data_IF_760399309887
#
_entry.id   IF_760399309887
#
_cell.length_a   1.000
_cell.length_b   1.000
_cell.length_c   1.000
_cell.angle_alpha   90.00
_cell.angle_beta   90.00
_cell.angle_gamma   90.00
#
_symmetry.space_group_name_H-M   'P 1'
#
loop_
_entity.id
_entity.type
_entity.pdbx_description
1 polymer ?
#
# COMPACT_ATOMS: atom_id res chain seq x y z
N UNK A 1 -20.22 11.28 14.22
CA UNK A 1 -19.00 11.49 14.55
C UNK A 1 -18.31 12.56 14.93
N UNK A 2 -17.45 12.76 16.14
CA UNK A 2 -16.65 14.06 15.87
C UNK A 2 -16.19 14.23 15.26
N UNK A 3 -16.17 15.53 14.74
CA UNK A 3 -15.28 16.14 13.61
C UNK A 3 -13.87 16.50 14.81
N UNK A 4 -12.85 15.88 14.09
CA UNK A 4 -11.49 16.04 14.68
C UNK A 4 -10.90 17.30 13.85
N UNK A 5 -10.56 18.62 14.94
CA UNK A 5 -10.30 20.03 14.05
C UNK A 5 -8.98 19.71 14.13
N UNK A 6 -8.29 19.03 13.13
CA UNK A 6 -6.61 19.27 13.96
C UNK A 6 -6.04 20.69 13.09
N UNK A 7 -5.09 21.52 13.53
CA UNK A 7 -4.76 22.91 13.32
C UNK A 7 -4.08 22.61 11.87
N UNK A 8 -3.95 21.65 11.36
CA UNK A 8 -3.27 21.30 9.57
C UNK A 8 -4.43 20.67 8.94
N UNK A 9 -3.90 20.59 7.84
CA UNK A 9 -4.57 19.54 6.94
C UNK A 9 -3.74 18.34 6.03
N UNK A 10 -4.01 17.17 6.39
CA UNK A 10 -2.96 16.06 6.47
C UNK A 10 -2.86 15.78 5.12
N UNK A 11 -1.81 14.96 5.14
CA UNK A 11 -1.51 13.70 3.47
C UNK A 11 -2.21 12.54 3.89
N UNK A 12 -2.83 12.12 3.19
CA UNK A 12 -3.13 10.49 2.90
C UNK A 12 -2.48 9.72 2.05
N UNK A 13 -1.66 9.05 2.62
CA UNK A 13 -0.51 7.78 1.77
C UNK A 13 -1.01 6.77 1.22
N UNK A 14 -2.63 6.28 1.48
CA UNK A 14 -3.31 5.47 1.75
C UNK A 14 -5.22 5.60 1.27
N UNK A 15 -5.40 5.89 0.35
CA UNK A 15 -6.67 5.61 -0.63
C UNK A 15 -7.08 4.81 -1.21
N UNK A 16 -8.48 4.71 -1.81
CA UNK A 16 -8.52 3.84 -2.94
C UNK A 16 -9.78 3.88 -3.48
N UNK A 17 -10.12 3.80 -4.64
CA UNK A 17 -10.76 3.92 -5.59
C UNK A 17 -11.82 2.48 -5.90
N UNK A 18 -12.39 2.55 -6.42
CA UNK A 18 -13.39 1.30 -7.12
C UNK A 18 -13.52 1.20 -7.73
N UNK A 19 -13.06 0.17 -9.08
CA UNK A 19 -13.04 0.38 -10.15
C UNK A 19 -14.86 -0.51 -10.70
N UNK A 20 -15.24 -0.27 -12.01
CA UNK A 20 -16.03 -0.58 -12.68
C UNK A 20 -16.16 -1.65 -13.31
N UNK A 21 -16.52 -2.51 -14.18
CA UNK A 21 -17.05 -3.89 -14.44
C UNK A 21 -16.34 -3.39 -15.53
N UNK A 22 -16.16 -2.58 -16.20
CA UNK A 22 -15.29 -2.16 -17.80
C UNK A 22 -13.53 -1.87 -17.61
N UNK A 23 -13.21 -1.42 -15.89
CA UNK A 23 -12.36 -0.96 -16.04
C UNK A 23 -10.45 -1.82 -16.75
N UNK A 24 -10.77 -3.02 -16.47
CA UNK A 24 -9.87 -3.84 -17.08
C UNK A 24 -9.66 -4.28 -18.40
N UNK A 25 -10.83 -4.05 -19.26
CA UNK A 25 -11.70 -4.43 -20.28
C UNK A 25 -12.33 -3.11 -21.47
N UNK A 26 -12.34 -2.05 -20.97
CA UNK A 26 -12.93 -0.58 -21.96
C UNK A 26 -11.98 -0.64 -23.19
N UNK A 27 -10.10 -0.58 -22.96
CA UNK A 27 -9.47 -0.69 -23.50
C UNK A 27 -8.26 -1.51 -24.08
N UNK A 28 -8.98 -2.82 -23.27
CA UNK A 28 -8.18 -3.62 -23.83
C UNK A 28 -8.68 -4.46 -25.32
N UNK A 29 -7.35 -4.61 -26.18
CA UNK A 29 -7.35 -5.15 -27.62
C UNK A 29 -8.24 -5.68 -27.50
N UNK A 30 -8.50 -6.19 -29.13
CA UNK A 30 -9.85 -7.02 -29.55
C UNK A 30 -9.29 -8.33 -29.53
N UNK A 31 -8.13 -8.26 -29.75
CA UNK A 31 -7.01 -10.02 -29.62
C UNK A 31 -7.11 -10.43 -28.33
N UNK A 32 -7.09 -9.82 -27.57
CA UNK A 32 -7.48 -10.05 -25.71
C UNK A 32 -8.98 -10.46 -25.16
N UNK A 33 -10.31 -9.95 -26.27
CA UNK A 33 -11.17 -10.00 -26.39
C UNK A 33 -11.86 -11.73 -24.72
N UNK A 34 -12.70 -11.56 -24.19
CA UNK A 34 -12.50 -12.70 -23.18
C UNK A 34 -11.52 -13.29 -22.27
N UNK A 35 -10.28 -12.60 -21.81
CA UNK A 35 -9.41 -12.95 -21.04
C UNK A 35 -10.19 -11.84 -19.66
N UNK A 36 -10.88 -11.07 -19.54
CA UNK A 36 -11.63 -11.08 -18.54
C UNK A 36 -12.84 -11.01 -18.20
N UNK A 37 -14.27 -11.51 -17.65
CA UNK A 37 -15.66 -11.64 -17.78
C UNK A 37 -15.80 -11.29 -16.49
N UNK A 38 -17.75 -11.18 -16.55
CA UNK A 38 -17.97 -10.50 -14.92
C UNK A 38 -18.99 -11.99 -15.37
N UNK A 39 -18.90 -12.79 -15.24
CA UNK A 39 -20.07 -14.32 -14.97
C UNK A 39 -20.92 -14.02 -13.70
N UNK A 40 -22.44 -14.58 -14.01
CA UNK A 40 -23.70 -14.37 -12.71
C UNK A 40 -23.52 -15.66 -12.14
N UNK A 41 -23.06 -16.12 -10.98
CA UNK A 41 -23.05 -17.70 -10.49
C UNK A 41 -24.01 -17.46 -8.97
N UNK A 42 -25.41 -18.09 -9.13
CA UNK A 42 -25.95 -17.89 -7.96
C UNK A 42 -26.70 -16.85 -7.68
N UNK A 43 -26.84 -16.16 -8.32
CA UNK A 43 -27.13 -14.54 -7.98
C UNK A 43 -26.46 -13.71 -7.72
N UNK A 44 -24.71 -13.72 -7.95
CA UNK A 44 -23.39 -12.90 -7.41
C UNK A 44 -22.82 -13.00 -8.75
N UNK A 45 -22.62 -11.73 -9.10
CA UNK A 45 -21.34 -11.52 -10.25
C UNK A 45 -20.34 -11.64 -9.55
N UNK A 46 -19.15 -12.71 -10.86
CA UNK A 46 -17.76 -12.88 -10.20
C UNK A 46 -17.54 -12.60 -11.79
N UNK A 47 -15.93 -12.49 -11.28
CA UNK A 47 -14.50 -12.45 -11.72
C UNK A 47 -14.18 -13.50 -12.92
N UNK A 48 -13.88 -13.43 -13.74
CA UNK A 48 -13.64 -14.66 -14.55
C UNK A 48 -12.49 -14.23 -15.33
N UNK A 49 -10.82 -14.69 -14.88
CA UNK A 49 -9.90 -14.19 -15.59
C UNK A 49 -9.25 -15.54 -16.30
N UNK A 50 -8.82 -15.29 -17.73
CA UNK A 50 -8.83 -16.28 -18.23
C UNK A 50 -9.91 -17.89 -18.97
N UNK A 51 -10.62 -17.53 -18.02
CA UNK A 51 -11.50 -18.81 -17.74
C UNK A 51 -12.02 -19.28 -16.19
N UNK A 52 -10.87 -19.05 -15.25
CA UNK A 52 -11.46 -19.16 -13.99
C UNK A 52 -11.95 -18.28 -13.59
N UNK A 53 -12.63 -18.52 -12.78
CA UNK A 53 -13.33 -17.52 -11.89
C UNK A 53 -12.34 -17.32 -10.81
N UNK A 54 -12.18 -16.23 -10.41
CA UNK A 54 -12.16 -15.85 -8.92
C UNK A 54 -12.55 -15.39 -8.04
N UNK A 55 -12.25 -15.95 -6.87
CA UNK A 55 -12.98 -15.67 -5.29
C UNK A 55 -11.99 -14.24 -4.61
N UNK A 56 -11.21 -14.28 -5.11
CA UNK A 56 -10.21 -12.87 -5.00
C UNK A 56 -10.77 -11.66 -4.05
N UNK A 57 -11.69 -11.35 -5.03
CA UNK A 57 -12.57 -10.45 -4.57
C UNK A 57 -13.88 -10.74 -4.96
N UNK A 58 -14.47 -11.03 -3.20
CA UNK A 58 -16.24 -11.76 -3.51
C UNK A 58 -16.77 -10.81 -4.12
N UNK A 59 -17.26 -9.38 -4.14
CA UNK A 59 -18.11 -9.02 -5.43
C UNK A 59 -17.26 -8.04 -6.04
N UNK A 60 -16.84 -8.26 -7.23
CA UNK A 60 -15.83 -7.41 -8.11
C UNK A 60 -16.57 -6.27 -8.62
N UNK A 61 -18.13 -6.36 -8.28
CA UNK A 61 -18.58 -4.99 -8.81
C UNK A 61 -18.61 -3.51 -7.91
N UNK A 62 -18.36 -3.96 -6.63
CA UNK A 62 -18.32 -3.12 -5.53
C UNK A 62 -19.69 -2.00 -5.37
N UNK A 63 -20.99 -2.57 -6.33
CA UNK A 63 -22.08 -1.88 -5.53
C UNK A 63 -22.68 -2.11 -4.18
N UNK A 64 -22.06 -3.07 -3.35
CA UNK A 64 -22.49 -3.56 -2.17
C UNK A 64 -21.14 -3.72 -1.54
N UNK A 65 -20.22 -3.05 -0.50
CA UNK A 65 -19.05 -3.29 0.01
C UNK A 65 -19.17 -2.99 1.66
N UNK A 66 -18.10 -3.42 2.10
CA UNK A 66 -18.00 -3.81 3.77
C UNK A 66 -18.08 -1.85 4.15
N UNK A 67 -18.53 -1.58 5.19
CA UNK A 67 -18.48 -0.11 5.68
C UNK A 67 -16.90 0.26 6.07
N UNK A 68 -16.66 1.42 5.60
CA UNK A 68 -15.13 1.88 6.26
C UNK A 68 -15.05 1.28 7.65
N UNK A 69 -13.56 1.11 7.99
CA UNK A 69 -13.59 0.65 9.30
C UNK A 69 -14.01 -0.60 9.62
N UNK A 70 -15.25 -1.29 9.16
CA UNK A 70 -15.74 -2.50 10.03
C UNK A 70 -14.94 -3.84 10.35
N UNK A 71 -13.63 -3.40 9.98
CA UNK A 71 -12.76 -4.48 10.41
C UNK A 71 -11.29 -4.10 11.36
N UNK A 72 -11.33 -2.74 11.40
CA UNK A 72 -10.34 -2.50 12.27
C UNK A 72 -10.41 -2.65 13.91
N UNK A 73 -11.10 -3.30 14.25
CA UNK A 73 -11.14 -4.10 15.74
C UNK A 73 -10.39 -5.47 15.04
N UNK A 74 -10.75 -6.29 14.35
CA UNK A 74 -9.99 -7.65 14.17
C UNK A 74 -8.92 -6.98 13.70
N UNK A 75 -8.58 -6.06 13.14
CA UNK A 75 -6.87 -6.25 12.21
C UNK A 75 -5.97 -5.35 13.61
N UNK A 76 -6.75 -4.47 14.89
CA UNK A 76 -6.28 -4.40 15.75
C UNK A 76 -6.02 -5.47 17.03
N UNK A 77 -6.88 -6.11 17.03
CA UNK A 77 -6.83 -7.32 18.47
C UNK A 77 -6.92 -8.83 17.65
N UNK A 78 -7.12 -8.46 16.58
CA UNK A 78 -7.47 -10.62 16.41
C UNK A 78 -9.16 -10.70 16.75
N UNK A 79 -9.50 -12.08 16.40
CA UNK A 79 -10.81 -12.43 17.36
C UNK A 79 -10.89 -13.46 18.02
N UNK A 80 -10.74 -12.82 19.53
CA UNK A 80 -10.94 -13.27 20.97
C UNK A 80 -11.76 -14.29 21.27
N UNK A 81 -13.22 -13.28 20.78
CA UNK A 81 -14.54 -13.61 21.50
C UNK A 81 -15.07 -14.95 20.38
N UNK A 82 -14.21 -15.25 18.69
CA UNK A 82 -14.54 -16.22 18.53
C UNK A 82 -15.88 -15.71 17.23
N UNK A 83 -15.53 -14.15 16.75
CA UNK A 83 -17.07 -13.74 16.49
C UNK A 83 -16.65 -14.02 14.49
N UNK A 84 -17.84 -15.04 14.12
CA UNK A 84 -18.03 -14.93 12.61
C UNK A 84 -17.39 -13.98 12.21
N UNK A 85 -17.20 -13.98 10.62
CA UNK A 85 -17.02 -13.44 9.63
C UNK A 85 -18.22 -12.19 9.35
N UNK A 86 -19.55 -12.55 9.66
CA UNK A 86 -20.33 -11.86 9.00
C UNK A 86 -20.69 -10.90 10.54
N UNK A 87 -20.28 -11.08 11.35
CA UNK A 87 -20.33 -10.24 13.06
C UNK A 87 -19.23 -9.16 12.73
N UNK A 88 -18.14 -9.83 12.53
CA UNK A 88 -17.22 -8.79 12.45
C UNK A 88 -17.25 -7.89 11.17
N UNK A 89 -17.88 -8.12 9.74
CA UNK A 89 -18.15 -7.19 8.80
C UNK A 89 -19.59 -6.46 9.23
N UNK A 90 -20.24 -7.06 9.68
CA UNK A 90 -21.51 -6.53 10.38
C UNK A 90 -22.43 -6.28 9.13
N UNK A 91 -22.99 -5.10 9.21
CA UNK A 91 -23.97 -4.44 8.29
C UNK A 91 -23.43 -3.62 7.04
N UNK A 92 -23.14 -4.60 5.51
CA UNK A 92 -22.59 -3.85 4.35
C UNK A 92 -23.51 -2.82 4.19
N UNK A 93 -22.53 -1.41 3.10
CA UNK A 93 -23.66 -0.57 2.83
C UNK A 93 -23.60 -0.42 1.16
N UNK A 94 -23.98 0.32 0.45
CA UNK A 94 -23.92 0.55 -0.60
C UNK A 94 -22.85 1.17 -1.24
N UNK A 95 -21.98 1.59 -2.76
CA UNK A 95 -21.25 2.13 -3.14
C UNK A 95 -21.51 3.87 -2.72
N UNK A 96 -20.86 4.59 -2.03
CA UNK A 96 -21.16 6.08 -2.42
C UNK A 96 -20.93 6.61 -3.53
N UNK A 97 -20.96 7.59 -4.34
CA UNK A 97 -20.39 8.62 -5.84
C UNK A 97 -18.66 8.88 -5.19
N UNK A 98 -18.67 8.99 -4.14
CA UNK A 98 -16.77 9.46 -3.57
C UNK A 98 -16.28 8.39 -4.02
N UNK A 99 -16.51 7.01 -3.90
CA UNK A 99 -15.96 5.86 -3.96
C UNK A 99 -15.25 5.52 -5.51
N UNK A 100 -16.07 5.71 -6.28
CA UNK A 100 -15.98 6.16 -8.09
C UNK A 100 -15.84 7.76 -8.40
N UNK A 101 -15.95 8.52 -7.91
CA UNK A 101 -15.77 9.93 -8.55
C UNK A 101 -14.61 10.56 -8.03
N UNK A 102 -13.94 11.37 -8.76
CA UNK A 102 -12.96 12.28 -7.57
C UNK A 102 -13.31 13.70 -7.48
N UNK A 103 -14.55 13.91 -7.91
CA UNK A 103 -14.96 15.37 -7.57
C UNK A 103 -15.99 15.22 -6.36
N UNK A 104 -16.78 13.68 -6.05
CA UNK A 104 -17.43 13.99 -4.88
C UNK A 104 -16.38 13.04 -3.78
N UNK A 105 -15.09 12.19 -4.14
CA UNK A 105 -14.43 11.96 -3.37
C UNK A 105 -13.83 13.19 -2.69
N UNK A 106 -13.28 14.81 -3.54
CA UNK A 106 -12.88 16.02 -2.83
C UNK A 106 -13.76 16.77 -1.77
N UNK A 107 -15.03 16.43 -1.53
CA UNK A 107 -15.68 16.44 -0.50
C UNK A 107 -15.74 15.91 0.55
N UNK A 108 -15.54 14.69 0.40
CA UNK A 108 -15.56 13.52 1.47
C UNK A 108 -13.29 13.66 2.00
N UNK A 109 -12.83 14.58 1.40
CA UNK A 109 -11.46 14.25 1.71
C UNK A 109 -11.42 16.04 2.71
N UNK A 110 -12.50 17.00 2.27
CA UNK A 110 -12.28 18.39 2.94
C UNK A 110 -13.19 17.42 4.39
N UNK A 111 -14.16 16.70 4.80
CA UNK A 111 -14.59 16.67 5.59
C UNK A 111 -13.81 15.82 6.53
N UNK A 112 -12.87 14.89 6.00
CA UNK A 112 -11.84 14.56 6.40
C UNK A 112 -10.26 15.18 7.01
N UNK A 113 -10.73 16.47 6.57
CA UNK A 113 -9.00 17.55 6.43
C UNK A 113 -8.42 17.03 5.88
N UNK A 114 -8.61 15.93 4.72
CA UNK A 114 -7.32 15.67 3.97
C UNK A 114 -7.09 16.34 2.70
N UNK A 115 -5.99 17.37 2.58
CA UNK A 115 -5.06 18.24 1.35
C UNK A 115 -5.35 17.21 0.84
N UNK A 116 -4.21 16.36 0.44
CA UNK A 116 -3.85 15.04 -0.13
C UNK A 116 -3.97 13.71 -0.26
N UNK A 117 -4.03 13.11 -1.31
CA UNK A 117 -4.52 11.64 -0.99
C UNK A 117 -3.98 10.66 -2.65
N UNK A 118 -2.50 9.77 -2.08
CA UNK A 118 -2.72 8.73 -2.90
C UNK A 118 -3.87 7.88 -3.25
N UNK A 119 -4.32 7.82 -4.56
CA UNK A 119 -5.05 6.93 -4.58
C UNK A 119 -5.04 5.75 -5.49
N UNK A 120 -4.86 4.56 -4.88
CA UNK A 120 -4.80 3.36 -5.49
C UNK A 120 -5.74 2.56 -6.28
N UNK A 121 -5.60 1.58 -6.81
CA UNK A 121 -6.38 0.71 -7.43
C UNK A 121 -6.79 -0.23 -6.74
N UNK A 122 -7.87 -1.01 -6.71
CA UNK A 122 -8.58 -2.43 -5.92
C UNK A 122 -8.36 -3.55 -6.63
N UNK A 123 -8.85 -3.69 -8.05
CA UNK A 123 -8.77 -4.52 -9.04
C UNK A 123 -7.39 -5.08 -9.11
N UNK A 124 -6.14 -4.14 -9.48
CA UNK A 124 -5.49 -4.07 -10.64
C UNK A 124 -4.18 -4.88 -9.09
N UNK A 125 -4.77 -5.42 -8.02
CA UNK A 125 -4.00 -6.62 -6.77
C UNK A 125 -4.13 -7.69 -7.41
N UNK A 126 -5.76 -8.47 -8.23
CA UNK A 126 -5.76 -9.78 -9.02
C UNK A 126 -4.83 -10.00 -10.20
N UNK A 127 -4.51 -9.23 -11.15
CA UNK A 127 -4.68 -9.04 -12.10
C UNK A 127 -2.92 -10.16 -12.56
N UNK A 128 -2.15 -9.41 -11.90
CA UNK A 128 -0.63 -10.17 -12.29
C UNK A 128 -0.70 -11.26 -11.77
N UNK A 129 -0.81 -12.16 -10.68
CA UNK A 129 -0.70 -13.17 -10.43
C UNK A 129 -1.46 -14.25 -11.13
N UNK A 130 -2.94 -13.96 -11.56
CA UNK A 130 -3.74 -14.70 -12.22
C UNK A 130 -3.16 -14.71 -13.93
N UNK A 131 -2.63 -13.86 -14.21
CA UNK A 131 -1.80 -13.96 -15.93
C UNK A 131 -0.34 -14.00 -15.50
N UNK A 132 -0.06 -14.51 -14.88
CA UNK A 132 1.57 -14.59 -15.00
C UNK A 132 2.12 -15.80 -15.50
N UNK A 133 1.22 -16.46 -16.47
CA UNK A 133 1.81 -17.34 -17.83
C UNK A 133 1.44 -16.39 -19.37
N UNK A 134 1.47 -15.22 -19.09
CA UNK A 134 0.72 -14.34 -20.22
C UNK A 134 1.34 -12.60 -20.14
N UNK A 135 2.89 -12.85 -19.93
CA UNK A 135 3.55 -11.63 -20.12
C UNK A 135 2.82 -10.33 -20.78
N UNK A 136 2.41 -10.51 -22.11
CA UNK A 136 1.78 -10.16 -22.98
C UNK A 136 0.55 -9.32 -22.71
N UNK A 137 0.38 -9.56 -22.29
CA UNK A 137 -1.47 -9.85 -21.85
C UNK A 137 -1.61 -9.29 -20.47
N UNK A 138 -0.36 -9.20 -19.25
CA UNK A 138 -0.61 -8.50 -18.25
C UNK A 138 -0.38 -7.21 -18.38
N UNK A 139 0.23 -6.74 -19.45
CA UNK A 139 0.58 -5.23 -20.04
C UNK A 139 -0.33 -4.84 -20.59
N UNK A 140 -0.90 -5.30 -21.32
CA UNK A 140 -2.32 -5.04 -22.31
C UNK A 140 -3.76 -4.54 -21.29
N UNK A 141 -3.68 -5.49 -20.38
CA UNK A 141 -4.93 -5.32 -19.22
C UNK A 141 -4.36 -4.26 -18.20
N UNK A 142 -3.23 -4.22 -17.83
CA UNK A 142 -2.92 -2.76 -16.88
C UNK A 142 -2.55 -1.82 -17.98
N UNK A 143 -2.09 -1.71 -19.41
CA UNK A 143 -2.49 -0.20 -19.85
C UNK A 143 -3.94 0.18 -19.73
N UNK A 144 -4.71 -0.93 -20.03
CA UNK A 144 -6.46 -0.60 -20.17
C UNK A 144 -7.23 -0.45 -19.07
N UNK A 145 -6.50 -0.42 -17.66
CA UNK A 145 -6.82 0.16 -16.49
C UNK A 145 -6.34 1.34 -16.26
N UNK A 146 -4.80 1.53 -16.86
CA UNK A 146 -4.57 3.06 -16.01
C UNK A 146 -5.43 4.06 -17.28
N UNK A 147 -5.24 2.95 -18.91
CA UNK A 147 -6.24 4.70 -19.05
C UNK A 147 -7.38 4.55 -18.89
N UNK A 148 -8.22 4.10 -18.05
CA UNK A 148 -9.71 3.85 -17.57
C UNK A 148 -9.56 4.37 -16.23
N UNK A 149 -8.44 4.88 -15.82
CA UNK A 149 -8.23 5.58 -14.67
C UNK A 149 -7.93 6.86 -15.04
N UNK A 150 -7.07 7.04 -15.75
CA UNK A 150 -7.06 8.12 -16.42
C UNK A 150 -8.17 9.24 -17.09
N UNK A 151 -9.22 8.59 -17.29
CA UNK A 151 -10.42 8.63 -17.92
C UNK A 151 -11.29 8.95 -16.87
N UNK A 152 -11.48 8.23 -15.59
CA UNK A 152 -12.32 8.69 -14.32
C UNK A 152 -11.54 9.18 -12.83
N UNK A 153 -10.71 9.11 -13.01
CA UNK A 153 -10.18 9.67 -12.04
C UNK A 153 -9.14 10.74 -12.14
N UNK A 154 -8.93 11.08 -13.26
CA UNK A 154 -7.87 12.03 -14.02
C UNK A 154 -8.04 13.46 -14.15
N UNK A 155 -7.98 14.85 -14.59
CA UNK A 155 -7.75 15.92 -15.05
C UNK A 155 -7.63 16.39 -15.90
N UNK A 156 -7.99 16.54 -17.13
CA UNK A 156 -6.95 17.34 -18.32
C UNK A 156 -6.13 16.41 -18.67
N UNK A 157 -6.67 15.21 -19.35
CA UNK A 157 -6.00 14.09 -19.28
C UNK A 157 -4.40 13.88 -18.06
N UNK A 158 -4.64 14.26 -17.31
CA UNK A 158 -3.58 14.27 -16.09
C UNK A 158 -4.05 13.52 -15.19
N UNK A 159 -2.83 12.42 -14.34
CA UNK A 159 -2.97 11.89 -13.02
C UNK A 159 -3.50 12.38 -12.19
N UNK A 160 -3.43 14.10 -11.79
CA UNK A 160 -2.90 14.37 -11.01
C UNK A 160 -4.23 15.68 -10.76
N UNK A 161 -5.55 15.16 -9.80
CA UNK A 161 -6.74 15.86 -9.83
C UNK A 161 -7.11 16.93 -9.18
N UNK A 162 -6.80 17.70 -9.44
CA UNK A 162 -7.29 19.21 -8.57
C UNK A 162 -5.99 19.50 -7.38
N UNK A 163 -5.01 19.31 -8.06
CA UNK A 163 -3.97 18.92 -7.33
C UNK A 163 -3.67 18.10 -5.44
N UNK A 164 -5.12 17.57 -5.45
CA UNK A 164 -5.58 16.68 -4.37
C UNK A 164 -5.54 15.41 -4.42
N UNK A 165 -5.92 14.85 -5.79
CA UNK A 165 -5.81 13.56 -5.77
C UNK A 165 -5.13 13.05 -7.17
N UNK A 166 -3.90 12.27 -6.65
CA UNK A 166 -2.68 11.53 -6.93
C UNK A 166 -2.94 9.94 -7.66
N UNK A 167 -3.63 9.62 -8.20
CA UNK A 167 -4.28 8.41 -9.13
C UNK A 167 -2.78 8.08 -9.39
N UNK A 168 -2.70 6.56 -8.82
CA UNK A 168 -1.68 6.07 -9.04
C UNK A 168 -1.16 5.12 -10.00
N UNK A 169 -1.42 5.06 -11.13
CA UNK A 169 -0.75 4.40 -12.89
C UNK A 169 0.30 3.08 -11.92
N UNK A 170 -0.13 1.60 -12.50
CA UNK A 170 0.39 0.04 -12.39
C UNK A 170 1.59 0.41 -13.15
N UNK A 171 2.62 -0.03 -13.06
CA UNK A 171 3.43 -0.67 -14.35
C UNK A 171 3.82 -2.27 -13.57
N UNK A 172 3.62 -2.92 -14.87
CA UNK A 172 3.84 -4.42 -14.32
C UNK A 172 5.26 -4.37 -15.58
N UNK A 173 6.07 -5.19 -15.14
CA UNK A 173 7.67 -5.07 -15.03
C UNK A 173 7.73 -6.76 -16.00
N UNK A 174 6.83 -7.59 -16.76
CA UNK A 174 7.14 -8.97 -17.33
C UNK A 174 8.14 -8.62 -18.83
N UNK A 175 8.15 -7.59 -19.24
CA UNK A 175 8.75 -7.05 -20.33
C UNK A 175 9.13 -5.47 -20.43
N UNK A 176 10.76 -5.28 -20.47
CA UNK A 176 11.48 -4.25 -19.52
C UNK A 176 11.00 -3.23 -20.25
N UNK A 177 11.09 -3.28 -21.75
CA UNK A 177 11.14 -2.43 -22.89
C UNK A 177 9.75 -1.59 -22.85
N UNK A 178 7.96 -2.44 -22.79
CA UNK A 178 7.02 -2.01 -22.39
C UNK A 178 6.43 -1.61 -21.10
N UNK A 179 7.51 -2.14 -19.88
CA UNK A 179 7.16 -1.34 -18.72
C UNK A 179 8.15 0.27 -18.59
N UNK A 180 8.70 0.58 -19.62
CA UNK A 180 9.65 1.90 -19.63
C UNK A 180 8.11 2.90 -20.75
N UNK A 181 8.07 2.15 -22.10
CA UNK A 181 7.39 2.58 -22.36
C UNK A 181 5.57 3.52 -22.13
N UNK A 182 5.02 2.29 -20.72
CA UNK A 182 4.21 2.65 -19.89
C UNK A 182 4.72 3.84 -18.89
N UNK A 183 5.83 3.84 -18.25
CA UNK A 183 6.06 4.45 -17.18
C UNK A 183 6.12 6.11 -17.88
N UNK A 184 6.76 6.37 -19.31
CA UNK A 184 6.59 7.36 -19.67
C UNK A 184 5.78 7.92 -20.31
N UNK A 185 4.73 7.17 -20.67
CA UNK A 185 2.85 7.65 -21.36
C UNK A 185 2.43 8.10 -19.34
N UNK A 186 2.66 7.15 -18.49
CA UNK A 186 2.06 7.75 -17.26
C UNK A 186 2.51 8.84 -16.46
N UNK A 187 3.73 8.86 -16.78
CA UNK A 187 4.70 9.89 -15.86
C UNK A 187 5.14 11.14 -16.57
N UNK A 188 5.33 11.24 -18.12
CA UNK A 188 6.29 12.36 -18.86
C UNK A 188 4.90 13.08 -19.62
N UNK A 189 3.99 12.13 -20.49
CA UNK A 189 2.90 12.38 -20.99
C UNK A 189 1.60 12.13 -20.55
N UNK A 190 1.32 11.83 -19.25
CA UNK A 190 -0.03 12.24 -18.28
C UNK A 190 0.53 12.37 -16.67
N UNK A 191 1.84 13.28 -16.43
CA UNK A 191 1.56 13.58 -15.43
C UNK A 191 2.03 12.78 -14.18
N UNK A 192 1.86 11.67 -14.02
CA UNK A 192 1.56 10.68 -12.92
C UNK A 192 3.04 11.25 -12.04
N UNK A 193 2.79 11.26 -10.44
CA UNK A 193 3.36 11.30 -9.47
C UNK A 193 4.16 10.23 -8.65
N UNK A 194 3.65 9.29 -8.92
CA UNK A 194 3.64 7.79 -8.00
C UNK A 194 3.10 6.63 -9.19
N UNK A 195 4.02 6.03 -9.30
CA UNK A 195 3.63 4.56 -9.91
C UNK A 195 3.17 3.44 -8.91
N UNK A 196 2.42 2.48 -8.82
CA UNK A 196 2.10 1.20 -8.36
C UNK A 196 3.04 -0.07 -8.91
N UNK A 197 4.22 -0.52 -8.13
CA UNK A 197 4.33 -2.18 -8.98
C UNK A 197 4.44 -3.18 -7.72
N UNK A 198 3.93 -3.80 -8.06
CA UNK A 198 3.53 -5.20 -7.41
C UNK A 198 4.56 -6.04 -6.73
N UNK A 199 4.48 -6.14 -5.24
CA UNK A 199 5.33 -6.60 -4.17
C UNK A 199 5.61 -8.13 -4.63
N UNK A 200 6.25 -8.56 -5.54
CA UNK A 200 5.94 -10.16 -5.93
C UNK A 200 7.22 -10.12 -7.08
N UNK A 201 7.81 -11.60 -6.98
CA UNK A 201 8.85 -11.67 -8.40
C UNK A 201 8.04 -11.34 -9.71
N UNK A 202 8.75 -11.19 -10.77
CA UNK A 202 8.08 -10.58 -11.83
C UNK A 202 8.11 -11.98 -12.91
N UNK A 203 6.80 -12.08 -13.31
CA UNK A 203 6.33 -13.02 -13.72
C UNK A 203 7.77 -13.01 -15.47
N UNK A 204 7.96 -14.11 -16.00
CA UNK A 204 8.68 -14.39 -17.02
C UNK A 204 8.51 -15.80 -17.85
N UNK A 205 8.72 -15.58 -19.40
CA UNK A 205 8.68 -16.93 -19.80
C UNK A 205 9.20 -18.37 -19.46
N UNK A 206 10.56 -18.08 -18.59
CA UNK A 206 10.94 -19.23 -17.69
C UNK A 206 11.16 -18.81 -16.40
N UNK A 207 9.70 -18.46 -16.04
CA UNK A 207 9.83 -18.76 -14.49
C UNK A 207 10.00 -17.04 -14.48
N UNK A 208 9.54 -17.04 -12.86
CA UNK A 208 9.23 -15.78 -11.94
C UNK A 208 10.58 -15.10 -11.65
N UNK A 209 10.88 -14.04 -11.53
CA UNK A 209 12.34 -13.02 -11.17
C UNK A 209 12.62 -11.98 -10.76
N UNK A 210 13.54 -11.65 -9.97
CA UNK A 210 13.48 -10.78 -8.99
C UNK A 210 13.49 -9.33 -10.11
N UNK A 211 12.47 -8.34 -9.58
CA UNK A 211 12.54 -7.22 -9.91
C UNK A 211 14.34 -6.35 -10.34
N UNK A 212 14.55 -6.93 -9.03
CA UNK A 212 16.33 -5.81 -8.63
C UNK A 212 17.32 -6.82 -9.43
N UNK A 213 17.19 -7.69 -10.49
CA UNK A 213 18.15 -8.42 -11.53
C UNK A 213 18.63 -7.36 -12.30
N UNK A 214 20.35 -7.32 -13.03
CA UNK A 214 20.16 -6.43 -13.74
C UNK A 214 19.79 -6.09 -15.27
N UNK A 215 18.71 -6.86 -15.32
CA UNK A 215 17.68 -7.03 -16.89
C UNK A 215 16.80 -5.89 -16.16
N UNK A 216 16.71 -5.36 -15.54
CA UNK A 216 15.55 -4.27 -15.02
C UNK A 216 16.08 -2.67 -14.49
N UNK A 217 17.58 -2.75 -14.69
CA UNK A 217 18.27 -1.94 -14.37
C UNK A 217 17.60 -0.43 -15.54
N UNK A 218 17.72 -0.57 -16.65
CA UNK A 218 17.30 -0.14 -17.86
C UNK A 218 15.70 1.15 -17.09
N UNK A 219 14.85 -0.07 -16.62
CA UNK A 219 13.80 0.54 -15.95
C UNK A 219 14.15 1.47 -14.74
N UNK A 220 14.64 0.93 -13.55
CA UNK A 220 14.92 1.66 -12.59
C UNK A 220 15.91 2.69 -12.88
N UNK A 221 16.85 2.79 -14.04
CA UNK A 221 17.45 4.14 -14.43
C UNK A 221 16.03 5.31 -14.60
N UNK A 222 15.44 4.78 -15.32
CA UNK A 222 14.24 5.67 -15.84
C UNK A 222 13.62 6.13 -14.92
N UNK A 223 12.73 5.96 -13.60
CA UNK A 223 12.30 5.41 -12.79
C UNK A 223 13.22 7.20 -12.11
N UNK A 224 14.55 6.92 -11.87
CA UNK A 224 15.56 7.92 -11.20
C UNK A 224 15.46 9.00 -11.80
N UNK A 225 15.61 9.25 -13.50
CA UNK A 225 16.07 10.09 -14.00
C UNK A 225 14.32 10.58 -13.94
N UNK A 226 13.50 10.39 -14.32
CA UNK A 226 11.80 10.97 -13.96
C UNK A 226 11.71 11.42 -12.81
N UNK A 227 12.53 11.13 -11.94
CA UNK A 227 12.47 11.36 -10.10
C UNK A 227 10.98 10.72 -9.60
N UNK A 228 10.52 9.86 -10.02
CA UNK A 228 8.76 9.12 -9.68
C UNK A 228 8.58 8.69 -8.23
N UNK A 229 7.82 8.39 -7.47
CA UNK A 229 7.67 7.91 -6.46
C UNK A 229 7.18 6.33 -6.34
N UNK A 230 7.83 5.24 -6.38
CA UNK A 230 7.63 4.05 -6.60
C UNK A 230 7.09 3.72 -5.45
N UNK A 231 5.76 2.93 -5.81
CA UNK A 231 4.72 2.31 -4.22
C UNK A 231 4.64 1.05 -4.34
N UNK A 232 4.49 0.46 -3.50
CA UNK A 232 4.43 -1.31 -3.71
C UNK A 232 3.05 -1.42 -2.03
N UNK A 233 1.92 -1.59 -2.95
CA UNK A 233 0.80 -1.79 -2.01
C UNK A 233 0.89 -3.38 -1.98
N UNK A 234 -0.19 -3.99 -0.83
CA UNK A 234 -0.45 -5.07 -0.19
C UNK A 234 -1.41 -5.66 -1.86
N UNK A 235 -1.29 -6.89 -2.24
CA UNK A 235 -1.82 -7.34 -3.13
C UNK A 235 -1.48 -8.66 -3.48
N UNK A 236 -2.18 -9.50 -4.51
CA UNK A 236 -1.97 -11.35 -4.78
C UNK A 236 -0.65 -11.15 -4.77
N UNK A 237 0.34 -11.49 -4.74
CA UNK A 237 2.02 -11.54 -4.36
C UNK A 237 2.11 -13.07 -4.70
N UNK A 238 0.99 -13.90 -4.81
CA UNK A 238 1.36 -15.83 -5.18
C UNK A 238 2.26 -16.36 -3.86
N UNK A 239 1.85 -15.71 -3.04
CA UNK A 239 2.48 -16.86 -1.64
C UNK A 239 1.60 -17.55 -1.35
N UNK A 240 0.25 -17.65 -1.72
CA UNK A 240 -0.74 -19.00 -1.50
C UNK A 240 -0.27 -19.85 -1.49
N UNK A 241 0.76 -19.82 -2.84
CA UNK A 241 1.09 -20.66 -3.23
C UNK A 241 1.79 -22.05 -1.91
N UNK A 242 2.98 -21.05 -1.25
CA UNK A 242 3.58 -21.87 -0.18
C UNK A 242 2.93 -22.29 0.87
N UNK A 243 1.32 -21.60 1.31
CA UNK A 243 0.77 -21.90 2.15
C UNK A 243 -0.18 -23.21 1.61
N UNK A 244 -0.30 -23.41 0.15
CA UNK A 244 -1.06 -24.54 -0.33
C UNK A 244 -0.24 -25.56 0.10
N UNK A 245 0.54 -25.78 -0.62
CA UNK A 245 1.84 -26.73 -0.63
C UNK A 245 2.24 -27.15 1.02
N UNK A 246 1.50 -26.80 2.32
CA UNK A 246 2.03 -27.02 3.50
C UNK A 246 0.28 -27.56 3.91
N UNK A 247 -0.88 -26.99 3.12
CA UNK A 247 -1.87 -27.18 3.57
C UNK A 247 -2.48 -28.42 2.41
N UNK A 248 -1.61 -29.05 1.53
CA UNK A 248 -2.17 -29.95 0.93
C UNK A 248 -3.42 -29.61 -0.25
N UNK A 249 -3.41 -28.52 -0.50
CA UNK A 249 -4.30 -27.44 -1.36
C UNK A 249 -3.93 -26.66 -2.86
N UNK A 250 -4.97 -26.40 -3.54
CA UNK A 250 -4.30 -25.44 -4.86
C UNK A 250 -5.38 -24.11 -4.70
N UNK A 251 -5.68 -24.15 -4.02
CA UNK A 251 -6.96 -22.75 -3.55
C UNK A 251 -5.74 -21.01 -3.65
N UNK A 252 -6.97 -20.39 -4.47
CA UNK A 252 -6.41 -19.35 -4.82
C UNK A 252 -6.16 -17.97 -3.43
N UNK A 253 -5.40 -17.05 -3.72
CA UNK A 253 -4.98 -16.31 -2.81
C UNK A 253 -6.35 -15.57 -2.30
N UNK A 254 -7.06 -15.75 -0.99
CA UNK A 254 -8.61 -15.31 -0.69
C UNK A 254 -8.12 -14.17 0.58
N UNK A 255 -8.07 -12.73 0.12
CA UNK A 255 -7.45 -11.80 1.29
C UNK A 255 -8.51 -11.48 2.47
N UNK A 256 -9.77 -12.18 2.17
CA UNK A 256 -10.51 -12.02 3.22
C UNK A 256 -11.28 -12.93 3.98
N UNK A 257 -10.27 -14.25 4.00
CA UNK A 257 -10.59 -15.35 4.47
C UNK A 257 -9.45 -15.69 5.46
N UNK A 258 -9.64 -15.72 6.82
CA UNK A 258 -8.38 -16.61 7.54
C UNK A 258 -7.88 -17.86 7.50
N UNK A 259 -6.65 -17.78 7.47
CA UNK A 259 -6.39 -19.22 7.56
C UNK A 259 -4.62 -18.62 8.50
N UNK A 260 -4.50 -19.32 9.58
CA UNK A 260 -3.49 -19.36 10.60
C UNK A 260 -2.20 -19.58 10.09
N UNK A 261 -1.60 -20.71 8.99
CA UNK A 261 -1.10 -20.85 8.49
C UNK A 261 -0.24 -19.55 7.54
N UNK A 262 -1.32 -19.16 6.51
CA UNK A 262 -0.75 -17.90 6.09
C UNK A 262 -0.73 -16.81 6.50
N UNK A 263 -1.04 -16.52 7.66
CA UNK A 263 -0.86 -15.12 9.26
C UNK A 263 0.45 -14.95 9.02
N UNK A 264 0.90 -16.41 8.71
CA UNK A 264 2.58 -15.99 9.42
C UNK A 264 3.34 -15.79 8.06
N UNK A 265 2.80 -15.53 6.80
CA UNK A 265 3.61 -15.45 5.61
C UNK A 265 2.73 -14.17 5.46
N UNK A 266 1.63 -13.36 5.82
CA UNK A 266 0.91 -12.31 5.19
C UNK A 266 1.88 -10.88 5.49
N UNK A 267 3.16 -11.25 5.66
CA UNK A 267 4.45 -9.90 5.61
C UNK A 267 5.37 -10.21 4.95
N UNK A 268 5.59 -11.59 4.48
CA UNK A 268 6.78 -11.97 3.79
C UNK A 268 6.53 -11.33 2.46
N UNK A 269 5.64 -11.42 1.66
CA UNK A 269 6.36 -10.59 0.10
C UNK A 269 6.82 -9.32 0.50
N UNK A 270 6.00 -8.11 1.07
CA UNK A 270 6.57 -6.75 0.83
C UNK A 270 8.10 -7.44 1.75
N UNK A 271 8.33 -8.01 2.78
CA UNK A 271 9.71 -8.38 3.08
C UNK A 271 10.82 -8.60 2.59
N UNK A 272 9.89 -9.91 1.60
CA UNK A 272 11.27 -10.29 0.33
C UNK A 272 11.61 -8.94 -0.82
N UNK A 273 10.45 -8.46 -1.30
CA UNK A 273 10.47 -7.30 -2.04
C UNK A 273 11.44 -6.86 -1.62
N UNK A 274 11.36 -6.28 -0.59
CA UNK A 274 12.86 -5.09 0.43
C UNK A 274 14.04 -5.79 -0.04
N UNK A 275 13.85 -7.45 0.51
CA UNK A 275 15.05 -7.83 0.29
C UNK A 275 16.01 -7.73 -0.87
N UNK A 276 15.05 -8.40 -1.92
CA UNK A 276 15.40 -8.11 -3.34
C UNK A 276 16.41 -7.25 -4.23
N UNK A 277 15.53 -5.82 -3.51
CA UNK A 277 15.67 -4.30 -3.72
C UNK A 277 17.20 -4.48 -2.65
N UNK A 278 17.38 -4.80 -1.82
CA UNK A 278 18.42 -4.62 -0.78
C UNK A 278 19.63 -5.64 -1.26
N UNK A 279 19.64 -6.37 -1.71
CA UNK A 279 20.47 -6.87 -2.39
C UNK A 279 21.11 -7.04 -3.78
N UNK A 280 20.63 -6.03 -4.39
CA UNK A 280 21.12 -5.34 -5.76
C UNK A 280 21.64 -3.83 -4.76
N UNK A 281 22.20 -3.58 -3.82
CA UNK A 281 22.93 -2.45 -3.51
C UNK A 281 24.43 -3.19 -3.15
N UNK A 282 24.03 -4.02 -2.05
CA UNK A 282 25.60 -5.25 -1.98
C UNK A 282 25.89 -5.92 -3.49
N UNK A 283 24.97 -6.17 -3.98
CA UNK A 283 26.10 -6.52 -5.19
C UNK A 283 26.44 -5.22 -6.24
N UNK A 284 25.86 -4.27 -6.40
CA UNK A 284 26.84 -3.12 -7.11
C UNK A 284 27.82 -2.46 -6.21
N UNK A 285 27.84 -2.52 -4.71
CA UNK A 285 29.21 -2.26 -4.17
C UNK A 285 30.57 -3.56 -4.93
N UNK A 286 31.92 -3.31 -4.95
CA UNK A 286 32.88 -3.87 -5.14
C UNK A 286 33.55 -4.68 -4.30
N UNK A 287 33.09 -5.99 -4.07
CA UNK A 287 33.36 -6.98 -2.63
C UNK A 287 35.12 -6.36 -2.17
N UNK A 288 35.13 -5.29 -1.19
CA UNK A 288 36.59 -5.61 -0.83
C UNK A 288 36.53 -6.75 0.54
N UNK A 289 38.00 -7.34 -0.28
CA UNK A 289 38.02 -8.44 0.80
C UNK A 289 38.36 -7.57 2.32
N UNK A 290 37.66 -8.74 3.13
CA UNK A 290 37.51 -7.99 4.92
C UNK A 290 38.37 -7.72 5.36
N UNK A 291 39.06 -6.55 5.08
CA UNK A 291 40.08 -6.06 6.49
C UNK A 291 39.26 -5.41 7.66
N UNK A 292 39.74 -6.05 8.95
CA UNK A 292 39.23 -4.64 9.87
C UNK A 292 39.94 -3.81 9.90
N UNK A 293 39.28 -2.99 9.81
CA UNK A 293 40.24 -1.73 10.48
C UNK A 293 39.43 -0.04 9.41
N UNK A 294 38.75 0.72 10.39
CA UNK A 294 38.53 2.23 10.07
C UNK A 294 37.13 2.61 9.29
N UNK A 295 35.97 2.96 10.31
CA UNK A 295 35.13 4.04 9.64
C UNK A 295 35.52 5.20 8.98
N UNK A 296 35.56 5.36 7.76
CA UNK A 296 35.81 6.80 7.29
C UNK A 296 34.95 6.62 5.67
N UNK A 297 33.64 7.57 5.36
CA UNK A 297 33.51 8.23 4.60
C UNK A 297 33.62 7.45 2.90
N UNK A 298 32.51 7.15 2.55
CA UNK A 298 32.17 7.49 0.88
C UNK A 298 30.57 7.46 0.59
N UNK A 299 30.13 8.43 -0.69
CA UNK A 299 28.99 9.01 -0.51
C UNK A 299 28.12 8.86 -0.99
N UNK A 300 26.79 9.18 -1.10
CA UNK A 300 25.48 9.33 -1.73
C UNK A 300 25.39 9.17 -3.04
N UNK A 301 24.16 8.08 -3.44
CA UNK A 301 23.20 8.26 -4.34
C UNK A 301 22.96 6.96 -4.84
N UNK A 302 21.46 6.34 -3.86
CA UNK A 302 20.30 6.14 -4.25
C UNK A 302 19.39 6.09 -3.43
N UNK A 303 18.26 7.15 -3.25
CA UNK A 303 17.43 7.05 -2.75
C UNK A 303 15.98 6.44 -2.94
N UNK A 304 16.02 5.20 -2.85
CA UNK A 304 14.36 4.63 -3.53
C UNK A 304 13.72 5.02 -2.01
N UNK A 305 12.98 5.96 -2.34
CA UNK A 305 11.55 6.10 -1.16
C UNK A 305 11.10 5.40 -1.64
N UNK A 306 11.03 4.29 -0.74
CA UNK A 306 9.89 2.93 -0.16
C UNK A 306 9.22 3.29 0.67
N UNK A 307 7.97 3.84 0.10
CA UNK A 307 7.29 4.30 1.28
C UNK A 307 6.02 2.89 1.76
N UNK A 308 6.56 2.24 2.79
CA UNK A 308 5.70 1.53 3.57
C UNK A 308 4.30 1.88 4.09
N UNK A 309 3.52 1.68 3.38
CA UNK A 309 1.90 1.61 3.12
C UNK A 309 1.61 0.26 3.84
N UNK A 310 0.86 0.64 5.21
CA UNK A 310 0.79 -0.49 6.32
C UNK A 310 -0.16 -0.72 7.37
N UNK A 311 -1.26 -0.85 7.91
CA UNK A 311 -2.11 -0.55 8.96
C UNK A 311 -0.81 -0.79 10.18
N UNK A 312 -0.41 -0.58 10.90
CA UNK A 312 0.39 -0.99 11.96
C UNK A 312 -0.05 -1.55 13.62
N UNK A 313 0.05 -2.61 13.79
CA UNK A 313 -0.50 -3.05 14.75
C UNK A 313 0.82 -3.36 15.82
N UNK A 314 1.75 -2.25 16.34
CA UNK A 314 2.39 -2.01 16.93
C UNK A 314 2.71 -2.93 18.49
N UNK A 315 3.19 -4.38 18.09
CA UNK A 315 3.47 -5.39 19.23
C UNK A 315 4.95 -4.95 19.86
N UNK A 316 4.59 -4.20 20.91
CA UNK A 316 6.00 -3.95 21.95
C UNK A 316 5.90 -4.71 22.41
N UNK A 317 6.62 -5.78 22.82
CA UNK A 317 6.93 -6.95 23.90
C UNK A 317 7.54 -5.93 24.80
N UNK A 318 7.33 -5.69 25.74
CA UNK A 318 7.87 -4.77 26.89
C UNK A 318 8.90 -6.08 27.44
N UNK A 319 10.21 -6.32 27.34
CA UNK A 319 10.94 -7.61 28.16
C UNK A 319 11.07 -7.14 29.68
N UNK A 320 10.47 -7.77 30.42
CA UNK A 320 11.30 -7.84 31.91
C UNK A 320 12.36 -8.40 31.49
N UNK A 321 13.47 -7.21 32.18
CA UNK A 321 14.64 -8.14 33.02
C UNK A 321 14.36 -8.93 34.04
N UNK A 322 14.35 -10.34 34.13
CA UNK A 322 14.80 -11.23 34.90
C UNK A 322 15.81 -11.08 35.48
N UNK A 323 16.27 -10.60 36.81
CA UNK A 323 17.86 -10.73 37.36
C UNK A 323 17.63 -12.41 37.99
N UNK A 324 18.81 -12.87 37.43
CA UNK A 324 19.51 -13.90 37.97
C UNK A 324 19.70 -14.29 39.44
N UNK A 325 19.30 -15.28 39.93
CA UNK A 325 19.85 -15.65 41.75
C UNK A 325 19.87 -16.80 41.08
N UNK A 326 20.81 -17.50 42.34
CA UNK A 326 22.29 -18.71 41.86
C UNK A 326 20.90 -20.06 42.36
N UNK A 327 21.74 -20.73 41.42
CA UNK A 327 22.11 -22.25 41.72
C UNK A 327 21.48 -23.12 43.31
N UNK A 328 20.99 -24.03 43.58
CA UNK A 328 20.40 -24.70 44.31
C UNK A 328 20.41 -26.00 43.85
N UNK A 329 21.33 -27.31 43.99
CA UNK A 329 20.94 -28.60 43.34
C UNK A 329 19.90 -29.31 44.53
N UNK A 330 19.22 -30.05 43.55
CA UNK A 330 18.27 -31.07 44.41
C UNK A 330 17.24 -31.87 43.04
N UNK A 331 17.99 -32.84 42.42
CA UNK A 331 17.15 -33.80 41.54
C UNK A 331 16.40 -34.71 41.97
N UNK A 332 15.25 -34.73 40.67
CA UNK A 332 14.89 -36.07 40.40
C UNK A 332 14.09 -35.79 39.57
N UNK A 333 14.19 -37.04 38.92
CA UNK A 333 13.58 -37.58 37.69
C UNK A 333 12.18 -37.56 36.96
N UNK A 334 11.43 -37.55 36.14
CA UNK A 334 10.27 -38.22 35.79
C UNK A 334 10.31 -37.89 34.15
N UNK A 335 10.60 -38.75 33.51
CA UNK A 335 9.78 -39.41 31.77
C UNK A 335 8.86 -38.48 31.42
N UNK A 336 9.59 -38.01 30.09
CA UNK A 336 8.59 -38.01 28.90
C UNK A 336 7.22 -38.93 28.53
N UNK A 337 6.49 -38.22 28.66
CA UNK A 337 5.45 -39.12 28.25
C UNK A 337 3.94 -37.94 27.41
N UNK A 338 4.16 -38.95 25.96
CA UNK A 338 3.36 -38.26 24.95
C UNK A 338 2.23 -38.71 24.93
N UNK A 339 1.24 -37.51 24.59
CA UNK A 339 -0.33 -37.67 24.69
C UNK A 339 -0.40 -37.10 23.18
N UNK A 340 -1.04 -37.95 21.65
CA UNK A 340 -2.09 -38.74 21.67
C UNK A 340 -3.18 -37.68 21.60
N UNK A 341 -3.82 -37.81 20.19
CA UNK A 341 -4.95 -37.23 19.62
C UNK A 341 -6.02 -38.16 19.63
N UNK A 342 -6.87 -37.68 20.23
CA UNK A 342 -8.40 -38.09 20.36
C UNK A 342 -9.70 -37.42 19.89
N UNK A 343 -10.46 -37.92 19.06
CA UNK A 343 -11.30 -36.99 18.57
C UNK A 343 -12.82 -36.86 19.31
N UNK A 344 -13.70 -35.82 18.32
CA UNK A 344 -14.88 -36.02 18.76
C UNK A 344 -16.02 -36.48 19.32
N UNK A 345 -17.00 -35.93 19.78
CA UNK A 345 -18.13 -36.55 20.82
C UNK A 345 -19.32 -35.14 20.89
N UNK A 346 -20.53 -35.31 20.91
CA UNK A 346 -21.73 -34.09 21.25
C UNK A 346 -22.16 -34.29 22.30
N UNK A 347 -22.60 -32.96 22.89
CA UNK A 347 -23.61 -33.80 23.82
C UNK A 347 -23.91 -31.99 24.40
N UNK A 348 -25.26 -31.88 24.36
CA UNK A 348 -26.19 -31.01 25.15
C UNK A 348 -26.62 -30.69 26.80
N UNK A 349 -26.85 -29.41 26.95
CA UNK A 349 -27.54 -28.81 27.81
C UNK A 349 -26.62 -29.18 29.10
N UNK A 350 -26.50 -27.55 30.02
CA UNK A 350 -27.49 -26.94 31.00
C UNK A 350 -26.66 -25.72 32.02
N UNK A 351 -27.44 -24.83 32.40
CA UNK A 351 -27.42 -23.60 33.43
C UNK A 351 -26.58 -23.86 34.31
N UNK A 352 -26.11 -22.17 34.84
CA UNK A 352 -26.19 -21.23 35.50
C UNK A 352 -25.55 -21.76 36.92
N UNK A 353 -24.48 -20.92 37.19
CA UNK A 353 -24.18 -19.99 38.55
C UNK A 353 -23.11 -19.11 38.36
N UNK A 354 -23.63 -17.96 39.09
CA UNK A 354 -23.02 -17.01 39.64
C UNK A 354 -22.51 -16.57 40.89
N UNK A 355 -21.46 -15.64 41.01
CA UNK A 355 -21.39 -15.30 42.36
C UNK A 355 -20.14 -14.66 41.83
N UNK A 356 -19.73 -13.16 41.73
CA UNK A 356 -20.06 -12.22 42.33
C UNK A 356 -18.61 -12.02 43.52
N UNK A 357 -18.11 -11.02 43.43
CA UNK A 357 -17.40 -9.81 44.29
C UNK A 357 -16.45 -8.84 43.70
N UNK A 358 -16.94 -7.54 43.96
CA UNK A 358 -16.32 -6.83 43.24
C UNK A 358 -15.43 -5.83 44.02
N UNK A 359 -14.45 -5.12 43.39
CA UNK A 359 -13.40 -4.09 44.15
C UNK A 359 -13.32 -3.14 43.41
N UNK A 360 -12.97 -1.38 44.25
CA UNK A 360 -13.57 -0.54 43.54
C UNK A 360 -12.84 0.31 43.36
N UNK A 361 -12.46 1.34 42.03
CA UNK A 361 -12.04 2.35 42.11
C UNK A 361 -10.43 2.75 42.31
N UNK A 362 -9.52 3.52 41.47
CA UNK A 362 -9.23 4.78 41.73
C UNK A 362 -8.65 5.07 40.00
N UNK A 363 -9.02 6.46 39.90
CA UNK A 363 -8.38 7.02 38.99
C UNK A 363 -7.20 7.84 39.35
N UNK A 364 -5.92 7.88 38.43
CA UNK A 364 -5.01 8.74 38.79
C UNK A 364 -4.55 9.37 37.32
N UNK A 365 -4.97 10.65 37.07
CA UNK A 365 -4.02 11.81 35.97
C UNK A 365 -2.53 11.89 36.12
N UNK A 366 -1.77 11.01 35.17
CA UNK A 366 -1.01 11.82 34.66
C UNK A 366 -0.64 12.18 33.68
N UNK A 367 0.14 13.71 33.54
CA UNK A 367 0.50 14.54 32.82
C UNK A 367 1.82 13.94 31.54
N UNK A 368 1.49 14.69 30.26
CA UNK A 368 2.75 14.87 29.56
C UNK A 368 3.82 15.02 29.66
N UNK A 369 5.21 14.29 29.58
CA UNK A 369 5.99 15.13 29.48
C UNK A 369 6.95 15.24 28.52
N UNK A 370 6.90 16.13 27.30
CA UNK A 370 7.88 15.98 26.22
C UNK A 370 9.30 16.25 26.65
N UNK A 371 10.39 14.97 26.27
CA UNK A 371 11.64 15.24 25.84
C UNK A 371 12.10 15.21 24.21
N UNK A 372 12.53 16.58 23.78
CA UNK A 372 13.19 16.61 22.86
C UNK A 372 13.92 16.49 22.92
N UNK A 373 15.27 15.79 21.98
CA UNK A 373 16.87 16.07 22.08
C UNK A 373 17.07 16.01 20.45
N UNK A 374 16.46 17.12 20.24
CA UNK A 374 17.77 17.51 18.74
C UNK A 374 18.97 17.82 18.94
N UNK A 375 19.76 17.49 17.71
CA UNK A 375 21.27 17.81 17.89
C UNK A 375 21.05 18.43 16.51
N UNK A 376 21.49 19.79 16.54
CA UNK A 376 21.49 21.05 15.34
C UNK A 376 22.86 21.23 15.52
N UNK A 377 23.73 20.97 14.38
CA UNK A 377 25.43 21.32 13.98
C UNK A 377 25.04 22.54 13.94
N UNK A 378 25.67 23.50 14.53
CA UNK A 378 26.26 24.69 13.78
C UNK A 378 27.35 24.88 12.78
N UNK A 379 27.26 25.94 11.52
CA UNK A 379 28.29 26.82 11.27
C UNK A 379 27.16 28.21 10.94
N UNK A 380 26.87 29.01 11.12
CA UNK A 380 28.31 30.60 11.50
C UNK A 380 28.53 31.37 10.59
N UNK A 381 27.42 31.74 10.80
CA UNK A 381 28.18 33.68 10.53
C UNK A 381 26.91 34.69 10.73
N UNK A 382 27.62 35.52 10.81
CA UNK A 382 27.27 36.82 11.97
C UNK A 382 26.08 37.72 11.95
N UNK A 383 25.77 38.59 12.74
CA UNK A 383 24.37 39.07 12.94
C UNK A 383 25.36 40.51 12.61
N UNK A 384 24.53 41.83 12.23
CA UNK A 384 23.86 42.57 12.92
C UNK A 384 22.64 43.54 12.20
N UNK A 385 22.01 43.63 13.14
CA UNK A 385 21.00 44.77 13.17
C UNK A 385 21.05 45.89 13.66
N UNK A 386 20.03 47.29 14.26
CA UNK A 386 18.92 47.23 13.23
C UNK A 386 18.54 48.86 13.01
N UNK A 387 18.12 49.77 12.63
CA UNK A 387 17.33 50.70 12.74
C UNK A 387 15.83 50.95 11.71
N UNK A 388 15.00 51.49 12.49
CA UNK A 388 13.69 51.54 11.52
C UNK A 388 13.88 53.38 11.54
N UNK A 389 12.99 53.43 10.45
CA UNK A 389 12.30 54.96 10.69
C UNK A 389 11.59 55.29 9.44
N UNK A 390 10.47 56.16 9.81
CA UNK A 390 8.78 56.26 9.59
C UNK A 390 9.02 57.09 7.67
N UNK A 391 7.63 56.28 7.03
CA UNK A 391 6.77 57.32 6.51
C UNK A 391 7.60 58.02 5.19
N UNK A 392 6.93 58.17 3.66
CA UNK A 392 6.27 59.01 2.88
C UNK A 392 4.83 58.98 2.14
N UNK A 393 4.21 58.71 2.10
CA UNK A 393 2.68 58.89 1.02
C UNK A 393 3.36 59.40 -0.56
N UNK A 394 2.65 58.71 -1.40
CA UNK A 394 2.83 59.45 -2.74
C UNK A 394 2.88 58.66 -4.10
N UNK A 395 1.39 58.56 -4.56
CA UNK A 395 0.50 58.64 -5.56
C UNK A 395 1.56 58.37 -6.84
N UNK A 396 1.63 57.22 -7.67
CA UNK A 396 1.11 57.73 -9.21
C UNK A 396 1.24 56.70 -9.87
N UNK A 397 -0.18 56.39 -10.64
CA UNK A 397 -0.34 55.02 -11.32
C UNK A 397 0.22 55.41 -12.66
N UNK A 398 0.83 54.48 -13.86
CA UNK A 398 0.66 54.25 -15.04
C UNK A 398 0.97 53.21 -16.13
N UNK A 399 0.02 52.36 -15.94
CA UNK A 399 0.10 50.92 -17.17
C UNK A 399 0.68 51.65 -18.82
N UNK A 400 1.94 51.08 -19.49
CA UNK A 400 1.37 51.04 -20.74
C UNK A 400 2.44 51.20 -21.66
N UNK A 401 2.81 49.93 -22.11
CA UNK A 401 3.63 48.87 -23.29
C UNK A 401 3.86 49.95 -24.45
N UNK A 402 5.28 49.47 -24.79
CA UNK A 402 4.96 50.01 -26.19
C UNK A 402 6.24 48.83 -27.14
N UNK A 403 5.65 48.12 -28.22
CA UNK A 403 6.70 47.74 -28.82
C UNK A 403 6.05 47.56 -30.20
N UNK A 404 7.09 48.27 -31.31
CA UNK A 404 7.42 47.70 -32.41
C UNK A 404 7.76 49.12 -33.39
N UNK A 405 8.94 48.59 -33.75
CA UNK A 405 9.52 49.01 -35.04
C UNK A 405 8.88 48.39 -36.49
N UNK A 406 8.13 48.95 -37.50
CA UNK A 406 8.90 48.61 -38.68
C UNK A 406 8.67 49.90 -39.88
N UNK A 407 9.36 50.78 -40.41
CA UNK A 407 9.41 51.05 -41.68
C UNK A 407 8.60 50.70 -42.77
N UNK A 408 8.10 51.21 -43.65
CA UNK A 408 8.20 51.52 -45.18
C UNK A 408 7.23 52.60 -45.66
N UNK A 409 7.72 53.40 -46.04
CA UNK A 409 7.22 54.49 -47.56
C UNK A 409 6.79 53.58 -48.54
N UNK A 410 5.33 53.78 -49.03
CA UNK A 410 4.90 54.55 -50.25
C UNK A 410 3.16 54.56 -49.77
#
# INVERSE_FOLDING_TARGET
MTRIDLPYRLFDADNHLYETKDALTRHLPEQYEGAIQYVEINGRTKIAVLGQISEYIPNPTFDVVARPGAMEDYFKYGNPEGKSRREIFGKSMKAIEAFRDPVARLKVMDDLQLQRALMFPTLASLVEERMRHHPELIHAVIHSLNEWMLEEWGQDGNFVHSDRIFTIPVITLPIVEKAIEELNWAVVEHGAKAILIRPAPVPGLRGMRSFALPEFDPFWKRVVELDVLVTMHSSDSGYSRFDAEWEGSGLEMLPFKTNTFAMTNQWRPVTDAVASCARRLHRTQPRKPFRQGGFHRIHRRVRVRLGRVGVGADHRRRGVRGRALPDDGGGRSARYGGCRYLPDGRGKDDRALGCGSGCSRTRADTARHVLSLGRVSRTGMRANEPVAERLVNGHETRCGVRRSHRTTAR
#
